data_IF_080324181222
#
_entry.id   IF_080324181222
#
_cell.length_a   1.000
_cell.length_b   1.000
_cell.length_c   1.000
_cell.angle_alpha   90.00
_cell.angle_beta   90.00
_cell.angle_gamma   90.00
#
_symmetry.space_group_name_H-M   'P 1'
#
loop_
_entity.id
_entity.type
_entity.pdbx_description
1 polymer ?
#
# COMPACT_ATOMS: atom_id res chain seq x y z
N UNK A 1 -21.23 -2.51 12.92
CA UNK A 1 -20.28 -3.03 11.47
C UNK A 1 -20.99 -3.03 10.70
N UNK A 2 -21.10 -2.38 9.70
CA UNK A 2 -22.39 -2.58 8.71
C UNK A 2 -21.43 -3.47 7.60
N UNK A 3 -21.56 -4.49 6.48
CA UNK A 3 -20.76 -4.23 5.04
C UNK A 3 -19.61 -3.50 4.36
N UNK A 4 -20.69 -2.33 4.33
CA UNK A 4 -20.13 -1.16 3.69
C UNK A 4 -19.05 -0.05 4.49
N UNK A 5 -19.04 -0.30 5.74
CA UNK A 5 -18.28 0.42 6.62
C UNK A 5 -17.00 -0.92 6.56
N UNK A 6 -16.93 -1.79 6.53
CA UNK A 6 -16.18 -3.03 6.61
C UNK A 6 -15.11 -2.58 4.83
N UNK A 7 -16.44 -2.50 4.08
CA UNK A 7 -15.51 -2.25 2.57
C UNK A 7 -14.98 -1.02 2.35
N UNK A 8 -15.46 0.04 2.76
CA UNK A 8 -14.39 1.25 3.07
C UNK A 8 -13.24 1.45 3.96
N UNK A 9 -13.49 0.76 5.64
CA UNK A 9 -11.89 0.36 5.86
C UNK A 9 -11.34 -0.14 5.15
N UNK A 10 -11.30 -1.15 4.74
CA UNK A 10 -10.31 -1.97 3.21
C UNK A 10 -10.03 -1.51 2.25
N UNK A 11 -10.55 -0.13 2.05
CA UNK A 11 -10.10 0.28 0.74
C UNK A 11 -8.81 1.08 1.64
N UNK A 12 -7.90 1.41 -0.15
CA UNK A 12 -6.35 2.40 -0.02
C UNK A 12 -6.39 2.83 -1.44
N UNK A 13 -6.39 4.39 -1.10
CA UNK A 13 -5.83 4.89 -2.01
C UNK A 13 -4.02 5.22 -2.51
N UNK A 14 -4.50 5.17 -3.67
CA UNK A 14 -2.91 5.23 -3.71
C UNK A 14 -1.82 6.51 -3.50
N UNK A 15 -2.84 7.36 -3.43
CA UNK A 15 -2.42 8.66 -2.65
C UNK A 15 -2.25 8.38 -1.10
N UNK A 16 -2.86 7.53 -1.16
CA UNK A 16 -2.67 6.83 1.07
C UNK A 16 -1.36 6.44 1.23
N UNK A 17 -0.27 5.29 0.11
CA UNK A 17 0.49 4.74 0.29
C UNK A 17 1.85 5.43 -0.83
N UNK A 18 1.15 6.97 -1.27
CA UNK A 18 2.52 7.72 -1.36
C UNK A 18 2.46 8.54 -0.19
N UNK A 19 2.06 8.62 0.40
CA UNK A 19 1.77 9.47 1.98
C UNK A 19 2.83 8.33 2.86
N UNK A 20 2.67 7.21 2.59
CA UNK A 20 3.22 6.44 3.60
C UNK A 20 4.98 6.07 2.79
N UNK A 21 4.90 6.37 1.53
CA UNK A 21 6.38 5.60 1.23
C UNK A 21 7.36 7.06 1.72
N UNK A 22 6.77 8.28 1.78
CA UNK A 22 7.15 9.57 2.56
C UNK A 22 7.85 9.14 4.24
N UNK A 23 7.04 8.70 4.57
CA UNK A 23 6.92 8.22 6.11
C UNK A 23 8.25 7.32 6.07
N UNK A 24 8.67 6.01 5.20
CA UNK A 24 9.33 5.24 5.12
C UNK A 24 10.72 6.18 4.73
N UNK A 25 10.84 7.19 4.17
CA UNK A 25 12.04 7.66 3.77
C UNK A 25 12.58 8.54 5.16
N UNK A 26 11.55 8.97 5.65
CA UNK A 26 11.78 9.85 7.10
C UNK A 26 12.46 8.68 7.64
N UNK A 27 11.67 7.74 8.02
CA UNK A 27 12.31 6.67 9.39
C UNK A 27 14.01 6.35 8.81
N UNK A 28 14.11 6.22 7.18
CA UNK A 28 15.44 5.50 6.72
C UNK A 28 16.59 6.86 7.53
N UNK A 29 15.78 7.67 7.23
CA UNK A 29 17.33 8.99 7.25
C UNK A 29 16.85 8.80 9.00
N UNK A 30 16.07 8.75 9.47
CA UNK A 30 16.56 8.29 11.51
C UNK A 30 17.51 7.19 11.88
N UNK A 31 17.50 5.84 10.94
CA UNK A 31 17.88 5.20 11.17
C UNK A 31 19.43 5.27 10.95
N UNK A 32 19.74 5.87 9.52
CA UNK A 32 21.20 6.22 8.77
C UNK A 32 22.28 4.60 9.10
N UNK A 33 22.65 4.71 10.00
CA UNK A 33 23.63 3.50 9.90
C UNK A 33 23.36 2.20 10.55
N UNK A 34 22.07 2.59 11.41
CA UNK A 34 21.31 1.41 11.61
C UNK A 34 20.58 0.81 10.83
N UNK A 35 20.46 1.29 9.57
CA UNK A 35 19.54 0.39 8.59
C UNK A 35 19.75 -0.49 7.97
N UNK A 36 18.74 -1.65 7.75
CA UNK A 36 19.37 -2.99 7.57
C UNK A 36 19.25 -2.93 5.96
N UNK A 37 20.41 -2.90 5.39
CA UNK A 37 20.98 -2.84 3.84
C UNK A 37 19.64 -3.53 2.86
N UNK A 38 18.88 -4.68 3.32
CA UNK A 38 17.81 -5.07 2.86
C UNK A 38 16.74 -4.66 2.38
N UNK A 39 16.36 -3.38 3.85
CA UNK A 39 15.07 -2.46 3.65
C UNK A 39 14.89 -1.54 2.71
N UNK A 40 16.69 -1.23 1.30
CA UNK A 40 16.42 -0.22 0.66
C UNK A 40 16.03 -1.05 -0.81
N UNK A 41 16.04 -2.15 -0.42
CA UNK A 41 15.55 -3.39 -1.38
C UNK A 41 13.80 -3.83 -1.10
N UNK A 42 13.46 -3.92 -0.04
CA UNK A 42 11.99 -3.95 0.19
C UNK A 42 11.32 -2.76 0.11
N UNK A 43 11.96 -1.29 0.47
CA UNK A 43 11.56 -0.31 -0.37
C UNK A 43 11.45 -0.27 -1.67
N UNK A 44 12.19 -0.27 -2.89
CA UNK A 44 12.44 -0.50 -3.93
C UNK A 44 11.02 -1.69 -4.77
N UNK A 45 10.99 -2.53 -3.88
CA UNK A 45 9.81 -3.38 -4.49
C UNK A 45 8.63 -2.88 -4.09
N UNK A 46 8.04 -2.32 -2.87
CA UNK A 46 6.94 -1.41 -1.94
C UNK A 46 6.83 -0.51 -3.43
N UNK A 47 7.51 0.34 -3.84
CA UNK A 47 7.97 1.14 -5.01
C UNK A 47 6.84 0.64 -6.26
N UNK A 48 7.69 -0.61 -6.65
CA UNK A 48 7.49 -1.04 -7.87
C UNK A 48 5.75 -1.76 -7.68
N UNK A 49 5.38 -2.04 -7.09
CA UNK A 49 4.08 -2.85 -6.75
C UNK A 49 3.13 -1.63 -6.97
N UNK A 50 3.41 -0.69 -5.84
CA UNK A 50 3.00 0.65 -6.22
C UNK A 50 2.60 1.41 -8.10
N UNK A 51 3.25 1.08 -8.30
CA UNK A 51 3.49 1.61 -9.51
C UNK A 51 2.31 1.09 -10.58
N UNK A 52 2.35 -0.68 -9.89
CA UNK A 52 1.63 -1.03 -11.16
C UNK A 52 0.17 -1.58 -10.51
N UNK A 53 -0.04 -1.04 -9.16
CA UNK A 53 -1.11 -1.21 -8.85
C UNK A 53 -2.18 -0.19 -9.14
N UNK A 54 -3.61 -0.43 -9.45
CA UNK A 54 -4.97 0.72 -9.38
C UNK A 54 -4.94 1.88 -8.80
N UNK A 55 -5.08 3.01 -8.96
CA UNK A 55 -5.91 4.15 -8.23
C UNK A 55 -5.99 3.97 -7.10
N UNK A 56 -7.19 3.23 -6.86
CA UNK A 56 -7.88 2.63 -5.77
C UNK A 56 -8.19 1.42 -5.29
N UNK A 57 -7.95 0.18 -4.72
CA UNK A 57 -7.95 -0.37 -4.10
C UNK A 57 -9.57 -0.82 -3.16
N UNK A 58 -10.38 -1.50 -3.50
CA UNK A 58 -11.37 -1.89 -2.76
C UNK A 58 -11.63 -3.43 -2.45
N UNK A 59 -12.37 -3.92 -1.61
CA UNK A 59 -12.62 -5.25 -1.90
C UNK A 59 -13.84 -5.66 -2.75
N UNK A 60 -14.96 -4.60 -3.20
CA UNK A 60 -15.72 -4.23 -3.92
C UNK A 60 -15.44 -4.82 -5.15
N UNK A 61 -13.93 -4.14 -5.83
CA UNK A 61 -13.14 -4.45 -6.91
C UNK A 61 -13.18 -6.07 -7.02
N UNK A 62 -12.63 -6.41 -5.97
CA UNK A 62 -12.65 -8.62 -6.07
C UNK A 62 -13.78 -9.29 -6.11
N UNK A 63 -14.67 -8.68 -5.69
CA UNK A 63 -16.35 -9.72 -5.34
C UNK A 63 -16.44 -9.48 -6.93
N UNK A 64 -16.78 -8.50 -7.54
CA UNK A 64 -17.08 -8.19 -9.08
C UNK A 64 -16.05 -9.35 -9.91
N UNK A 65 -14.78 -10.08 -9.44
CA UNK A 65 -14.03 -10.72 -10.16
C UNK A 65 -14.61 -12.34 -10.10
N UNK A 66 -15.47 -12.54 -8.47
CA UNK A 66 -15.52 -13.92 -7.64
C UNK A 66 -17.28 -13.84 -8.57
N UNK A 67 -18.06 -13.17 -9.09
CA UNK A 67 -19.76 -13.03 -9.68
C UNK A 67 -19.59 -13.48 -11.12
N UNK A 68 -18.05 -12.99 -12.14
CA UNK A 68 -18.16 -13.82 -13.07
C UNK A 68 -17.69 -14.93 -13.44
N UNK A 69 -17.68 -15.93 -12.56
CA UNK A 69 -17.46 -17.24 -12.50
C UNK A 69 -17.89 -18.58 -12.24
#
# INVERSE_FOLDING_TARGET
FTREQFNDLMSVTREDWEREMVMHDDLFIKLYDRLPKEMLAVRELLLSNIWRSPEHWSLSELEFFDDVG
#
